data_IF_027907128381
#
_entry.id   IF_027907128381
#
_cell.length_a   1.000
_cell.length_b   1.000
_cell.length_c   1.000
_cell.angle_alpha   90.00
_cell.angle_beta   90.00
_cell.angle_gamma   90.00
#
_symmetry.space_group_name_H-M   'P 1'
#
loop_
_entity.id
_entity.type
_entity.pdbx_description
1 polymer ?
#
# COMPACT_ATOMS: atom_id res chain seq x y z
N UNK A 1 9.06 -24.63 -9.75
CA UNK A 1 8.79 -22.99 -8.92
C UNK A 1 7.10 -23.02 -7.84
N UNK A 2 7.05 -22.71 -6.56
CA UNK A 2 6.30 -22.37 -5.39
C UNK A 2 5.73 -20.89 -6.64
N UNK A 3 4.41 -20.87 -7.14
CA UNK A 3 3.98 -19.62 -7.39
C UNK A 3 3.72 -19.04 -5.97
N UNK A 4 4.49 -17.90 -5.56
CA UNK A 4 4.00 -16.99 -4.74
C UNK A 4 3.22 -16.12 -4.70
N UNK A 5 1.91 -16.48 -4.18
CA UNK A 5 0.27 -15.69 -4.24
C UNK A 5 0.47 -14.80 -3.52
N UNK A 6 0.60 -13.15 -4.39
CA UNK A 6 0.63 -11.89 -3.66
C UNK A 6 -0.45 -11.35 -4.15
N UNK A 7 -1.07 -10.98 -3.02
CA UNK A 7 -2.27 -9.82 -3.06
C UNK A 7 -2.15 -8.96 -4.26
N UNK A 8 -1.15 -7.49 -4.49
CA UNK A 8 -1.10 -7.08 -5.55
C UNK A 8 -0.38 -7.61 -6.87
N UNK A 9 -1.00 -7.70 -8.37
CA UNK A 9 -0.31 -7.95 -9.00
C UNK A 9 0.42 -6.36 -9.94
N UNK A 10 1.42 -7.15 -10.90
CA UNK A 10 2.07 -5.73 -11.39
C UNK A 10 1.40 -5.27 -12.23
N UNK A 11 0.70 -5.68 -12.80
CA UNK A 11 -0.54 -4.63 -13.60
C UNK A 11 -1.04 -3.56 -13.32
N UNK A 12 -1.63 -4.05 -11.55
CA UNK A 12 -2.15 -2.96 -10.89
C UNK A 12 -1.22 -2.04 -10.33
N UNK A 13 0.02 -1.96 -10.12
CA UNK A 13 0.89 -1.14 -9.63
C UNK A 13 0.99 0.15 -11.11
N UNK A 14 1.20 -0.85 -12.24
CA UNK A 14 1.68 0.09 -13.36
C UNK A 14 0.42 0.80 -14.19
N UNK A 15 -0.51 0.74 -14.08
CA UNK A 15 -1.91 0.74 -14.64
C UNK A 15 -2.65 1.67 -13.95
N UNK A 16 -3.03 1.38 -12.62
CA UNK A 16 -4.31 1.55 -12.08
C UNK A 16 -3.61 2.45 -10.18
N UNK A 17 -2.38 2.02 -10.49
CA UNK A 17 -1.62 2.52 -8.82
C UNK A 17 -1.02 3.90 -9.13
N UNK A 18 0.24 4.15 -8.59
CA UNK A 18 0.82 5.45 -8.49
C UNK A 18 1.27 5.78 -10.14
N UNK A 19 1.88 4.93 -10.98
CA UNK A 19 2.47 5.07 -11.98
C UNK A 19 1.38 4.74 -13.18
N UNK A 20 0.23 5.81 -12.89
CA UNK A 20 -1.08 5.77 -13.53
C UNK A 20 -0.87 5.73 -15.44
N UNK A 21 -0.82 5.23 -16.15
CA UNK A 21 -0.99 4.51 -17.78
C UNK A 21 -1.23 6.40 -18.07
N UNK A 22 -0.89 7.23 -18.65
CA UNK A 22 -1.41 8.48 -19.71
C UNK A 22 -0.75 7.77 -21.13
N UNK A 23 -1.85 8.12 -22.00
CA UNK A 23 -1.89 7.59 -23.16
C UNK A 23 -0.67 7.95 -23.64
N UNK A 24 0.08 9.12 -23.62
CA UNK A 24 1.48 9.32 -24.07
C UNK A 24 2.34 9.10 -23.18
N UNK A 25 2.57 8.40 -22.25
CA UNK A 25 3.57 7.96 -21.42
C UNK A 25 4.84 6.70 -21.43
N UNK A 26 5.61 6.71 -21.61
CA UNK A 26 6.45 5.01 -21.58
C UNK A 26 6.02 4.86 -20.64
N UNK A 27 5.03 3.37 -20.26
CA UNK A 27 5.16 2.92 -19.15
C UNK A 27 6.01 1.81 -18.71
N UNK A 28 5.93 2.25 -16.90
CA UNK A 28 6.78 1.44 -16.37
C UNK A 28 6.78 -0.42 -16.70
N UNK A 29 8.05 -0.64 -16.90
CA UNK A 29 8.27 -1.96 -17.55
C UNK A 29 8.14 -2.82 -16.70
N UNK A 30 6.65 -3.49 -15.92
CA UNK A 30 5.92 -4.57 -15.38
C UNK A 30 6.75 -5.63 -15.40
N UNK A 31 7.94 -6.08 -15.80
CA UNK A 31 8.93 -6.94 -15.75
C UNK A 31 9.97 -6.96 -15.00
N UNK A 32 10.16 -5.09 -14.62
CA UNK A 32 11.24 -4.95 -13.83
C UNK A 32 10.37 -5.03 -12.30
N UNK A 33 9.22 -4.69 -12.10
CA UNK A 33 8.89 -4.78 -10.92
C UNK A 33 8.35 -6.29 -10.28
N UNK A 34 8.20 -6.77 -11.36
CA UNK A 34 7.56 -8.31 -10.83
C UNK A 34 8.25 -9.50 -9.49
N UNK A 35 9.80 -9.21 -9.87
CA UNK A 35 10.45 -10.07 -9.00
C UNK A 35 10.36 -9.18 -7.12
N UNK A 36 9.76 -8.10 -7.15
CA UNK A 36 10.11 -7.43 -5.90
C UNK A 36 8.93 -7.58 -5.38
N UNK A 37 7.62 -7.59 -5.77
CA UNK A 37 6.31 -8.06 -5.04
C UNK A 37 6.27 -8.28 -3.65
N UNK A 38 6.35 -9.92 -3.33
CA UNK A 38 5.98 -10.38 -2.32
C UNK A 38 7.33 -10.07 -1.62
N UNK A 39 8.56 -9.49 -2.07
CA UNK A 39 9.22 -8.93 -1.12
C UNK A 39 8.88 -7.62 -0.22
N UNK A 40 7.86 -6.96 -1.19
CA UNK A 40 7.23 -5.48 -0.52
C UNK A 40 6.08 -5.94 0.19
N UNK A 41 5.29 -7.01 -0.04
CA UNK A 41 4.37 -7.22 0.96
C UNK A 41 4.76 -7.54 2.27
N UNK A 42 5.95 -8.46 2.43
CA UNK A 42 5.97 -9.04 3.25
C UNK A 42 7.13 -7.85 4.17
N UNK A 43 7.89 -6.88 3.95
CA UNK A 43 8.38 -6.08 4.51
C UNK A 43 7.38 -5.08 4.94
N UNK A 44 6.31 -4.96 4.62
CA UNK A 44 5.39 -3.14 4.78
C UNK A 44 4.35 -3.52 5.31
N UNK A 45 3.52 -5.06 4.61
CA UNK A 45 1.99 -5.16 4.23
C UNK A 45 1.93 -6.18 5.77
N UNK A 46 2.99 -7.45 5.34
CA UNK A 46 2.75 -7.94 6.21
C UNK A 46 2.84 -8.03 7.74
N UNK A 47 3.35 -7.14 7.89
CA UNK A 47 3.87 -6.57 9.19
C UNK A 47 2.67 -5.96 10.58
N UNK A 48 1.42 -5.27 9.92
CA UNK A 48 0.56 -5.05 10.65
C UNK A 48 -0.84 -5.46 10.33
N UNK A 49 -1.04 -6.24 9.16
CA UNK A 49 -2.34 -6.81 8.78
C UNK A 49 -2.08 -8.48 9.27
N UNK A 50 -2.39 -8.96 10.01
CA UNK A 50 -2.42 -10.36 10.19
C UNK A 50 -2.29 -11.04 8.96
N UNK A 51 -1.77 -12.47 9.49
CA UNK A 51 -1.94 -13.56 8.60
C UNK A 51 -2.87 -14.05 8.15
N UNK A 52 -3.66 -14.60 9.20
CA UNK A 52 -5.44 -14.66 8.62
C UNK A 52 -6.08 -13.94 7.70
N UNK A 53 -6.06 -12.99 8.07
CA UNK A 53 -6.66 -11.49 7.24
C UNK A 53 -6.34 -11.15 5.98
N UNK A 54 -4.96 -11.53 6.05
CA UNK A 54 -4.46 -11.36 4.34
C UNK A 54 -5.00 -12.99 3.76
N UNK A 55 -4.79 -13.78 4.08
CA UNK A 55 -5.25 -15.10 3.90
C UNK A 55 -6.67 -15.24 3.04
N UNK A 56 -7.55 -14.78 4.09
CA UNK A 56 -9.04 -14.04 3.60
C UNK A 56 -9.19 -13.58 2.51
N UNK A 57 -7.84 -12.37 2.35
CA UNK A 57 -8.19 -11.79 1.11
C UNK A 57 -7.73 -11.92 -0.51
N UNK A 58 -6.50 -12.97 0.09
CA UNK A 58 -6.24 -14.19 -1.19
C UNK A 58 -7.22 -14.81 -1.49
N UNK A 59 -7.79 -15.44 -0.53
CA UNK A 59 -9.07 -16.28 -1.10
C UNK A 59 -10.26 -16.08 -1.52
N UNK A 60 -10.60 -14.53 -1.32
CA UNK A 60 -11.97 -13.65 -2.14
C UNK A 60 -11.00 -12.61 -2.87
N UNK A 61 -10.30 -12.47 -3.15
CA UNK A 61 -9.73 -11.92 -4.60
C UNK A 61 -10.28 -12.48 -6.07
N UNK A 62 -10.46 -11.68 -6.86
CA UNK A 62 -10.67 -11.82 -8.53
C UNK A 62 -8.82 -12.42 -8.67
N UNK A 63 -9.10 -13.22 -9.46
CA UNK A 63 -7.82 -13.85 -9.99
C UNK A 63 -6.94 -13.06 -10.91
N UNK A 64 -7.90 -12.28 -11.59
CA UNK A 64 -7.95 -11.10 -12.27
C UNK A 64 -7.21 -10.08 -11.93
N UNK A 65 -6.39 -9.32 -12.52
CA UNK A 65 -5.44 -7.71 -12.28
C UNK A 65 -7.01 -7.24 -12.02
N UNK A 66 -6.90 -6.28 -11.18
CA UNK A 66 -8.21 -4.97 -11.04
C UNK A 66 -7.76 -3.77 -11.80
N UNK A 67 -8.78 -3.53 -12.54
CA UNK A 67 -8.44 -2.10 -13.20
C UNK A 67 -9.95 -1.27 -13.06
N UNK A 68 -9.15 -0.03 -12.77
CA UNK A 68 -10.39 0.85 -12.53
C UNK A 68 -10.23 2.04 -13.32
N UNK A 69 -9.27 2.28 -14.16
CA UNK A 69 -9.49 2.80 -15.17
C UNK A 69 -9.96 2.25 -16.91
N UNK A 70 -10.97 3.28 -17.15
CA UNK A 70 -12.07 2.91 -18.02
C UNK A 70 -11.00 2.50 -19.52
N UNK A 71 -10.15 3.46 -19.46
CA UNK A 71 -9.63 4.14 -20.30
C UNK A 71 -8.22 3.09 -20.82
N UNK A 72 -7.99 1.98 -20.30
CA UNK A 72 -7.07 0.57 -20.29
C UNK A 72 -7.62 -0.24 -20.73
N UNK A 73 -9.65 -0.26 -20.08
CA UNK A 73 -10.13 -2.13 -20.61
C UNK A 73 -11.05 -1.82 -19.73
N UNK A 74 -11.86 -2.94 -19.11
CA UNK A 74 -13.25 -3.23 -18.94
C UNK A 74 -12.68 -2.65 -16.99
N UNK A 75 -14.04 -2.08 -16.25
CA UNK A 75 -13.60 -2.24 -14.84
C UNK A 75 -14.02 -3.71 -14.51
N UNK A 76 -12.73 -4.13 -13.96
CA UNK A 76 -12.39 -5.08 -12.94
C UNK A 76 -12.32 -5.18 -11.29
N UNK A 77 -13.24 -5.23 -10.61
CA UNK A 77 -12.87 -5.14 -9.11
C UNK A 77 -12.35 -6.51 -8.61
N UNK A 78 -11.58 -6.06 -7.91
CA UNK A 78 -10.68 -6.53 -6.78
C UNK A 78 -11.51 -7.50 -5.97
N UNK A 79 -12.67 -7.18 -5.52
CA UNK A 79 -13.15 -7.97 -4.27
C UNK A 79 -14.40 -8.07 -5.07
N UNK A 80 -14.87 -8.79 -5.92
CA UNK A 80 -16.33 -8.80 -6.79
C UNK A 80 -17.14 -8.85 -5.45
N UNK A 81 -17.10 -9.93 -4.64
CA UNK A 81 -18.21 -10.03 -3.94
C UNK A 81 -18.38 -9.55 -2.34
N UNK A 82 -17.25 -8.40 -2.10
CA UNK A 82 -16.96 -7.76 -0.83
C UNK A 82 -16.75 -6.81 -0.82
N UNK A 83 -17.64 -5.48 -0.92
CA UNK A 83 -17.87 -4.42 -1.11
C UNK A 83 -16.99 -3.43 0.25
N UNK A 84 -16.82 -3.94 1.60
CA UNK A 84 -15.98 -4.06 2.49
C UNK A 84 -14.29 -3.63 2.30
N UNK A 85 -14.55 -5.39 1.79
CA UNK A 85 -12.98 -4.86 1.19
C UNK A 85 -12.79 -4.21 -0.28
N UNK A 86 -13.51 -4.58 -0.96
CA UNK A 86 -13.27 -3.58 -2.09
C UNK A 86 -12.96 -1.88 -2.07
N UNK A 87 -13.39 -1.38 -0.81
CA UNK A 87 -13.50 -0.10 -0.24
C UNK A 87 -12.09 -0.12 0.17
N UNK A 88 -11.56 -0.93 1.02
CA UNK A 88 -10.63 -0.47 1.95
C UNK A 88 -9.04 -0.95 0.86
N UNK A 89 -9.47 -1.88 -0.05
CA UNK A 89 -8.43 -2.34 -1.27
C UNK A 89 -8.03 -0.70 -2.26
N UNK A 90 -9.50 -0.28 -3.09
CA UNK A 90 -9.47 0.84 -3.46
C UNK A 90 -8.54 2.35 -3.16
N UNK A 91 -9.05 2.21 -1.24
CA UNK A 91 -8.97 3.70 -1.26
C UNK A 91 -7.43 3.99 -0.14
N UNK A 92 -7.42 2.22 0.50
CA UNK A 92 -6.15 2.90 0.97
C UNK A 92 -4.55 1.42 0.66
N UNK A 93 -5.18 0.25 0.07
CA UNK A 93 -4.09 -0.92 -0.03
C UNK A 93 -3.29 -0.51 -1.11
N UNK A 94 -4.44 -0.37 -2.22
CA UNK A 94 -3.77 -0.29 -3.45
C UNK A 94 -2.64 0.86 -3.55
N UNK A 95 -2.53 1.63 -3.38
CA UNK A 95 -2.15 3.15 -3.28
C UNK A 95 -0.38 2.65 -1.92
N UNK A 96 -1.14 2.01 -1.17
CA UNK A 96 0.45 1.46 -0.39
C UNK A 96 0.99 0.25 -0.51
N UNK A 97 0.36 -0.37 -1.29
CA UNK A 97 1.05 -1.35 -2.01
C UNK A 97 2.06 -0.88 -2.62
N UNK A 98 1.36 0.38 -4.28
CA UNK A 98 1.83 0.31 -5.19
C UNK A 98 3.28 1.24 -4.75
N UNK A 99 3.08 2.24 -3.71
CA UNK A 99 4.21 2.67 -2.97
C UNK A 99 5.54 1.72 -2.09
N UNK A 100 5.06 0.54 -2.03
CA UNK A 100 5.72 -0.30 -1.49
C UNK A 100 6.55 -1.06 -2.27
N UNK A 101 5.85 -1.56 -2.99
CA UNK A 101 6.81 -1.94 -4.49
C UNK A 101 7.72 -1.42 -5.15
N UNK A 102 7.05 0.00 -5.37
CA UNK A 102 8.41 0.96 -5.99
C UNK A 102 9.50 0.89 -5.19
N UNK A 103 9.41 1.50 -3.98
CA UNK A 103 10.54 1.82 -3.06
C UNK A 103 11.28 0.42 -3.08
N UNK A 104 10.71 -0.96 -2.99
CA UNK A 104 12.04 -1.45 -2.75
C UNK A 104 12.43 -2.42 -4.30
N UNK A 105 11.68 -1.93 -5.19
CA UNK A 105 11.86 -2.12 -6.63
C UNK A 105 13.27 -1.20 -7.26
N UNK A 106 13.06 -0.01 -6.51
CA UNK A 106 13.80 1.16 -7.21
C UNK A 106 15.12 1.25 -6.96
N UNK A 107 15.66 0.68 -5.93
CA UNK A 107 17.24 1.08 -6.40
C UNK A 107 18.12 -0.31 -7.31
N UNK A 108 17.30 -1.58 -7.40
CA UNK A 108 17.48 -2.50 -7.89
C UNK A 108 17.09 -2.15 -9.96
N UNK A 109 16.51 -1.27 -10.00
CA UNK A 109 16.13 -1.01 -11.22
C UNK A 109 17.42 0.30 -11.40
N UNK A 110 17.51 1.02 -10.71
CA UNK A 110 18.27 1.96 -11.04
C UNK A 110 20.22 1.67 -11.51
N UNK A 111 20.65 0.46 -10.23
CA UNK A 111 21.59 0.32 -10.14
C UNK A 111 21.63 -1.12 -10.78
N UNK A 112 22.64 -1.74 -11.08
CA UNK A 112 23.08 -2.73 -12.20
C UNK A 112 24.19 -3.53 -11.37
N UNK A 113 24.43 -4.50 -10.60
CA UNK A 113 25.71 -5.27 -10.45
C UNK A 113 26.53 -5.87 -10.97
N UNK A 114 27.94 -5.77 -11.61
CA UNK A 114 28.16 -6.15 -12.74
C UNK A 114 29.55 -6.43 -11.75
N UNK A 115 30.33 -7.77 -12.93
CA UNK A 115 31.84 -8.04 -12.45
C UNK A 115 32.69 -7.05 -11.83
N UNK A 116 32.58 -5.52 -12.03
CA UNK A 116 33.44 -4.33 -12.20
C UNK A 116 32.72 -3.38 -11.12
N UNK A 117 31.61 -3.81 -10.19
CA UNK A 117 31.04 -3.01 -9.01
C UNK A 117 29.33 -3.11 -9.61
N UNK A 118 28.97 -1.52 -8.99
CA UNK A 118 27.79 -0.89 -9.39
C UNK A 118 27.71 -0.21 -9.82
N UNK A 119 27.29 -0.18 -11.01
CA UNK A 119 27.02 0.94 -12.23
C UNK A 119 25.85 1.30 -12.35
N UNK A 120 25.33 2.70 -12.55
CA UNK A 120 24.10 3.08 -13.41
C UNK A 120 23.30 2.96 -14.60
N UNK A 121 22.49 1.99 -14.52
CA UNK A 121 22.00 2.11 -15.73
C UNK A 121 21.40 3.27 -16.62
N UNK A 122 22.44 3.75 -17.06
CA UNK A 122 22.56 5.31 -18.21
C UNK A 122 22.06 4.71 -19.55
N UNK A 123 21.03 4.90 -20.13
CA UNK A 123 21.28 4.95 -21.91
C UNK A 123 21.36 6.39 -22.15
N UNK A 124 22.30 6.00 -23.40
CA UNK A 124 23.20 6.89 -24.49
C UNK A 124 22.59 8.63 -24.27
N UNK A 125 21.37 8.66 -24.32
CA UNK A 125 20.61 10.23 -24.34
C UNK A 125 19.83 10.02 -23.29
N UNK A 126 19.92 9.32 -21.91
CA UNK A 126 19.25 9.59 -20.41
C UNK A 126 20.48 10.32 -19.44
N UNK A 127 19.99 11.27 -18.83
CA UNK A 127 20.17 11.99 -17.84
C UNK A 127 19.39 11.21 -16.70
N UNK A 128 20.23 10.19 -15.86
CA UNK A 128 19.66 9.93 -14.58
C UNK A 128 19.89 10.57 -13.53
N UNK A 129 18.96 10.67 -12.36
CA UNK A 129 18.86 11.56 -11.30
C UNK A 129 20.09 10.94 -10.13
N UNK A 130 20.41 10.20 -10.41
CA UNK A 130 22.03 9.85 -9.49
C UNK A 130 21.88 9.49 -8.45
N UNK A 131 22.68 8.83 -7.29
CA UNK A 131 22.29 8.38 -6.35
C UNK A 131 21.80 9.39 -5.26
N UNK A 132 21.65 10.67 -5.36
CA UNK A 132 21.49 11.85 -4.67
C UNK A 132 19.66 11.50 -5.04
N UNK A 133 19.21 11.74 -6.26
CA UNK A 133 17.65 11.51 -7.09
C UNK A 133 17.15 10.01 -6.33
N UNK A 134 17.77 9.10 -6.32
CA UNK A 134 17.47 8.06 -6.00
C UNK A 134 17.14 7.80 -4.13
N UNK A 135 18.25 8.22 -3.99
CA UNK A 135 17.85 8.91 -2.28
C UNK A 135 16.32 9.35 -1.89
N UNK A 136 16.54 10.86 -2.14
CA UNK A 136 15.33 11.50 -2.43
C UNK A 136 14.09 10.94 -2.94
N UNK A 137 14.12 9.87 -3.50
CA UNK A 137 12.45 9.25 -4.23
C UNK A 137 12.39 7.87 -2.93
N UNK A 138 13.32 7.77 -2.95
CA UNK A 138 13.22 6.12 -1.46
C UNK A 138 13.20 7.04 -0.05
N UNK A 139 13.71 8.32 0.48
CA UNK A 139 12.64 8.81 1.43
C UNK A 139 11.83 9.47 1.35
N UNK A 140 11.26 9.80 0.31
CA UNK A 140 9.83 10.15 -0.01
C UNK A 140 8.80 9.31 -0.22
N UNK A 141 9.35 8.42 -0.51
CA UNK A 141 8.10 6.72 0.11
C UNK A 141 7.90 6.58 1.08
N UNK A 142 9.48 6.75 1.61
CA UNK A 142 9.11 5.84 3.17
C UNK A 142 8.51 6.61 4.15
N UNK A 143 8.71 8.08 3.80
CA UNK A 143 7.35 9.05 4.49
C UNK A 143 6.15 8.44 4.20
N UNK A 144 5.45 8.66 2.88
CA UNK A 144 4.13 8.43 2.49
C UNK A 144 3.75 7.24 3.06
N UNK A 145 4.97 6.05 3.18
CA UNK A 145 4.46 4.75 3.87
C UNK A 145 3.85 5.06 4.92
N UNK A 146 5.30 5.55 6.00
CA UNK A 146 4.42 6.42 7.57
C UNK A 146 3.48 6.42 7.59
N UNK A 147 2.87 7.69 7.02
CA UNK A 147 1.71 8.51 7.20
C UNK A 147 1.16 7.57 6.48
N UNK A 148 0.74 6.62 5.85
CA UNK A 148 -0.11 6.16 5.07
C UNK A 148 -1.06 4.97 6.08
N UNK A 149 0.48 4.11 6.81
CA UNK A 149 0.28 3.11 7.31
C UNK A 149 -0.78 3.50 8.57
N UNK A 150 -0.83 4.13 9.64
CA UNK A 150 -1.49 5.04 10.15
C UNK A 150 -3.25 4.88 9.90
N UNK A 151 -3.57 5.91 8.82
CA UNK A 151 -4.53 5.70 8.26
C UNK A 151 -5.49 4.70 7.70
N UNK A 152 -4.61 3.16 7.38
CA UNK A 152 -4.85 2.35 7.30
C UNK A 152 -5.24 1.16 8.62
N UNK A 153 -4.51 1.39 9.48
CA UNK A 153 -4.70 0.88 10.67
C UNK A 153 -5.87 1.21 11.25
N UNK A 154 -6.40 2.96 11.33
CA UNK A 154 -7.32 3.48 11.62
C UNK A 154 -8.50 3.10 11.33
N UNK A 155 -8.95 2.74 9.59
CA UNK A 155 -9.74 2.37 9.03
C UNK A 155 -9.91 1.25 9.29
N UNK A 156 -9.12 0.22 9.95
CA UNK A 156 -9.59 -1.04 9.76
C UNK A 156 -9.87 -1.25 11.44
N UNK A 157 -9.42 -0.44 12.80
CA UNK A 157 -9.89 -0.16 13.53
C UNK A 157 -11.52 -0.05 14.07
N UNK A 158 -11.86 1.25 12.97
CA UNK A 158 -12.91 2.14 13.19
C UNK A 158 -14.12 0.73 12.34
N UNK A 159 -13.92 0.15 11.75
CA UNK A 159 -14.37 -0.92 10.36
C UNK A 159 -14.73 -2.27 10.99
N UNK A 160 -13.93 -2.26 12.61
CA UNK A 160 -13.64 -3.86 12.71
C UNK A 160 -14.95 -4.52 12.81
N UNK A 161 -15.60 -4.82 12.97
CA UNK A 161 -17.40 -5.22 12.84
C UNK A 161 -17.11 -5.93 11.20
N UNK A 162 -16.61 -4.93 10.42
CA UNK A 162 -16.66 -5.70 8.94
C UNK A 162 -15.80 -6.70 8.37
N UNK A 163 -14.43 -6.75 9.37
CA UNK A 163 -13.42 -7.50 9.18
C UNK A 163 -13.06 -8.20 10.14
N UNK A 164 -13.50 -9.56 10.77
CA UNK A 164 -13.49 -10.15 11.80
C UNK A 164 -12.14 -11.14 11.80
N UNK A 165 -12.04 -11.27 10.74
CA UNK A 165 -10.09 -11.88 10.70
C UNK A 165 -9.36 -10.96 11.12
N UNK A 166 -9.25 -9.39 11.02
CA UNK A 166 -8.50 -8.92 11.42
C UNK A 166 -7.87 -8.51 13.14
N UNK A 167 -6.62 -8.90 13.05
CA UNK A 167 -5.93 -8.73 14.47
C UNK A 167 -6.29 -7.49 15.03
N UNK A 168 -6.84 -7.00 15.77
CA UNK A 168 -6.91 -6.11 16.42
C UNK A 168 -5.78 -5.49 17.56
N UNK A 169 -5.52 -6.81 18.07
CA UNK A 169 -4.50 -6.67 19.61
C UNK A 169 -3.03 -6.46 19.16
N UNK A 170 -2.92 -5.32 20.13
CA UNK A 170 -1.64 -4.62 19.62
C UNK A 170 -1.16 -3.86 18.51
N UNK A 171 -2.42 -3.34 17.35
CA UNK A 171 -2.34 -2.87 16.12
C UNK A 171 -3.14 -1.41 16.40
N UNK A 172 -4.56 -1.77 16.75
CA UNK A 172 -5.47 -0.72 17.33
C UNK A 172 -4.94 -0.64 18.94
N UNK A 173 -4.40 0.89 18.94
CA UNK A 173 -4.59 1.56 19.55
C UNK A 173 -6.49 1.71 20.42
N UNK A 174 -6.88 1.00 21.65
CA UNK A 174 -7.79 0.88 22.25
C UNK A 174 -8.29 2.73 22.40
N UNK A 175 -9.55 2.95 21.60
CA UNK A 175 -10.02 4.05 21.25
C UNK A 175 -10.53 4.68 22.86
N UNK A 176 -9.55 4.89 23.44
CA UNK A 176 -9.58 5.97 24.76
C UNK A 176 -10.63 5.12 25.63
N UNK A 177 -10.50 3.77 25.59
CA UNK A 177 -11.49 3.43 26.71
C UNK A 177 -10.79 2.49 27.67
N UNK A 178 -10.78 4.00 28.80
CA UNK A 178 -10.49 4.00 30.37
C UNK A 178 -10.98 2.82 30.71
N UNK A 179 -11.07 1.07 30.49
CA UNK A 179 -11.80 0.12 30.80
C UNK A 179 -12.61 -0.93 30.04
N UNK A 180 -12.37 -1.07 28.89
CA UNK A 180 -13.22 -2.05 28.27
C UNK A 180 -12.30 -3.71 28.49
N UNK A 181 -13.31 -3.77 29.72
CA UNK A 181 -12.78 -5.72 29.54
C UNK A 181 -14.19 -6.26 29.19
N UNK A 182 -14.23 -7.25 27.69
CA UNK A 182 -14.41 -7.85 26.90
C UNK A 182 -16.22 -7.81 27.00
N UNK A 183 -16.93 -7.47 25.90
CA UNK A 183 -17.94 -7.68 25.52
C UNK A 183 -19.37 -6.59 25.77
N UNK A 184 -19.18 -5.28 25.43
CA UNK A 184 -19.84 -4.31 25.21
C UNK A 184 -19.63 -3.15 24.10
N UNK A 185 -20.77 -3.30 23.13
CA UNK A 185 -20.64 -2.95 22.50
C UNK A 185 -20.41 -0.99 22.44
N UNK A 186 -19.39 -0.48 21.80
CA UNK A 186 -19.10 0.97 21.82
C UNK A 186 -20.18 1.76 20.94
N UNK A 187 -21.05 2.24 21.74
CA UNK A 187 -22.15 3.38 21.62
C UNK A 187 -21.87 4.43 22.17
N UNK A 188 -21.09 5.36 21.53
CA UNK A 188 -21.34 6.68 21.41
C UNK A 188 -20.40 7.76 22.72
N UNK A 189 -19.79 8.43 22.29
CA UNK A 189 -19.50 9.80 22.73
C UNK A 189 -17.94 10.36 22.19
N UNK A 190 -18.07 11.52 20.96
CA UNK A 190 -16.73 12.15 20.92
C UNK A 190 -16.16 12.60 22.46
N UNK A 191 -15.45 12.16 23.19
CA UNK A 191 -14.77 13.60 24.27
C UNK A 191 -14.15 14.66 23.28
N UNK A 192 -14.72 15.95 23.02
CA UNK A 192 -14.29 16.81 23.43
C UNK A 192 -13.08 17.46 24.01
N UNK A 193 -12.15 17.22 23.85
CA UNK A 193 -11.38 17.92 24.73
C UNK A 193 -9.71 18.08 23.84
N UNK A 194 -9.49 19.21 23.47
CA UNK A 194 -7.78 19.66 23.44
C UNK A 194 -7.78 20.30 22.13
N UNK A 195 -7.56 21.71 21.66
CA UNK A 195 -7.17 22.27 20.75
C UNK A 195 -7.92 23.72 20.67
N UNK A 196 -7.74 24.15 22.32
CA UNK A 196 -7.52 25.50 22.84
C UNK A 196 -5.71 26.40 22.04
N UNK A 197 -6.23 26.49 20.59
CA UNK A 197 -5.31 27.22 20.36
C UNK A 197 -5.89 28.78 20.46
N UNK A 198 -5.18 29.07 21.25
CA UNK A 198 -5.28 30.76 21.63
C UNK A 198 -4.23 31.32 20.70
N UNK A 199 -5.09 31.56 19.39
CA UNK A 199 -4.41 32.90 18.47
C UNK A 199 -4.67 33.94 18.95
N UNK A 200 -4.29 34.99 19.72
CA UNK A 200 -4.92 36.08 19.76
C UNK A 200 -3.97 36.95 18.51
N UNK A 201 -4.82 37.56 17.68
CA UNK A 201 -4.46 38.08 16.59
C UNK A 201 -4.26 39.69 17.50
N UNK A 202 -3.59 40.07 17.41
CA UNK A 202 -3.11 41.64 17.36
C UNK A 202 -3.04 42.81 16.11
#
# INVERSE_FOLDING_TARGET
MSTVITLIKVQEVVNTGILKATPLSSRFDASLLSPWLDIAEKRFLKTFICTDFYNEMIANMNPLPSNYNIDLGPIELKFPTSPSLENLWTQFLLPYLSLSVYYVALPNISLQTGSNGLFFNNTDFSQNAGLDGLKFMQNTQLQNLNDLKPSIINYLCDNAALFPLFCRSGVCIECGCVGCSSGEECTGQVPQSGRDLGIQFY
#
